data_IF_279520686516
#
_entry.id   IF_279520686516
#
_cell.length_a   1.000
_cell.length_b   1.000
_cell.length_c   1.000
_cell.angle_alpha   90.00
_cell.angle_beta   90.00
_cell.angle_gamma   90.00
#
_symmetry.space_group_name_H-M   'P 1'
#
loop_
_entity.id
_entity.type
_entity.pdbx_description
1 polymer ?
#
# COMPACT_ATOMS: atom_id res chain seq x y z
N UNK A 1 -17.36 0.84 -7.48
CA UNK A 1 -16.90 2.31 -7.36
C UNK A 1 -15.18 2.29 -6.84
N UNK A 2 -14.17 2.43 -7.81
CA UNK A 2 -12.95 2.53 -7.33
C UNK A 2 -12.69 3.15 -6.08
N UNK A 3 -12.16 2.61 -5.35
CA UNK A 3 -12.03 4.02 -3.59
C UNK A 3 -10.61 4.28 -3.69
N UNK A 4 -10.31 5.65 -4.09
CA UNK A 4 -8.66 6.30 -3.94
C UNK A 4 -8.04 5.66 -2.83
N UNK A 5 -7.39 5.71 -2.19
CA UNK A 5 -6.52 5.70 -1.20
C UNK A 5 -6.60 6.87 -0.60
N UNK A 6 -6.42 7.98 0.14
CA UNK A 6 -6.14 8.93 1.17
C UNK A 6 -4.36 9.12 0.82
N UNK A 7 -4.00 7.76 1.64
CA UNK A 7 -2.38 7.96 1.86
C UNK A 7 -2.54 6.71 1.41
N UNK A 8 -1.06 6.15 -0.05
CA UNK A 8 -0.05 5.03 0.01
C UNK A 8 1.62 5.24 -0.12
N UNK A 9 2.03 4.74 0.44
CA UNK A 9 3.57 4.61 0.27
C UNK A 9 3.83 3.36 -0.52
N UNK A 10 5.26 3.65 -1.06
CA UNK A 10 5.44 2.68 -2.16
C UNK A 10 6.95 2.21 -0.68
N UNK A 11 6.76 0.74 -1.10
CA UNK A 11 8.01 0.09 -0.15
C UNK A 11 8.52 -0.80 -1.09
N UNK A 12 9.74 -1.52 -1.18
CA UNK A 12 10.80 -2.56 -2.17
C UNK A 12 9.92 -3.55 -1.52
N UNK A 13 9.74 -4.49 -2.03
CA UNK A 13 9.62 -5.77 -1.75
C UNK A 13 10.17 -6.62 -1.24
N UNK A 14 11.37 -6.28 -0.76
CA UNK A 14 12.68 -6.92 -0.19
C UNK A 14 11.93 -6.83 1.27
N UNK A 15 11.73 -5.69 1.75
CA UNK A 15 11.97 -5.37 3.20
C UNK A 15 9.99 -5.77 3.66
N UNK A 16 9.00 -5.90 2.68
CA UNK A 16 7.76 -6.46 2.88
C UNK A 16 8.07 -7.56 3.43
N UNK A 17 8.95 -8.89 2.43
CA UNK A 17 9.51 -9.94 2.61
C UNK A 17 10.05 -10.33 3.66
N UNK A 18 10.77 -9.29 4.49
CA UNK A 18 11.46 -9.05 6.41
C UNK A 18 10.11 -9.86 6.81
N UNK A 19 8.78 -8.98 6.52
CA UNK A 19 7.94 -9.69 7.81
C UNK A 19 7.57 -11.19 7.22
N UNK A 20 7.68 -11.94 8.58
CA UNK A 20 8.07 -13.66 8.74
C UNK A 20 6.30 -14.15 8.28
N UNK A 21 5.28 -13.27 8.65
CA UNK A 21 4.15 -13.83 8.30
C UNK A 21 3.14 -12.82 7.08
N UNK A 22 4.46 -12.47 6.01
CA UNK A 22 4.27 -12.59 4.55
C UNK A 22 3.74 -13.32 3.49
N UNK A 23 2.33 -13.21 2.67
CA UNK A 23 2.03 -13.86 1.79
C UNK A 23 2.06 -13.50 0.83
N UNK A 24 2.55 -13.49 0.20
CA UNK A 24 2.79 -12.81 -1.48
C UNK A 24 1.92 -13.47 -2.89
N UNK A 25 0.81 -13.01 -2.58
CA UNK A 25 -0.15 -12.69 -3.70
C UNK A 25 0.20 -12.97 -5.16
N UNK A 26 1.46 -13.12 -5.29
CA UNK A 26 2.04 -12.92 -6.83
C UNK A 26 0.97 -13.06 -7.98
N UNK A 27 -0.18 -13.70 -8.30
CA UNK A 27 -0.70 -14.23 -8.94
C UNK A 27 -1.51 -12.75 -9.18
N UNK A 28 -2.22 -12.00 -8.47
CA UNK A 28 -2.77 -10.84 -8.66
C UNK A 28 -1.70 -9.84 -9.07
N UNK A 29 -0.57 -9.67 -9.03
CA UNK A 29 0.70 -8.88 -9.17
C UNK A 29 -0.21 -8.21 -11.08
N UNK A 30 0.69 -6.99 -11.03
CA UNK A 30 -0.17 -6.32 -11.95
C UNK A 30 0.39 -6.83 -13.37
N UNK A 31 -0.13 -6.81 -14.27
CA UNK A 31 0.41 -7.60 -15.90
C UNK A 31 1.48 -6.47 -16.15
N UNK A 32 2.59 -6.92 -16.71
CA UNK A 32 3.60 -6.12 -16.86
C UNK A 32 2.88 -5.01 -18.24
N UNK A 33 2.93 -3.68 -18.29
CA UNK A 33 2.05 -2.93 -19.64
C UNK A 33 3.06 -3.24 -20.49
N UNK A 34 2.45 -4.34 -21.41
CA UNK A 34 2.99 -4.55 -22.46
C UNK A 34 3.06 -3.76 -23.71
N UNK A 35 4.48 -3.13 -23.78
CA UNK A 35 5.18 -2.09 -24.31
C UNK A 35 4.53 -2.02 -25.70
N UNK A 36 3.74 -0.99 -25.51
CA UNK A 36 2.61 -1.08 -26.82
C UNK A 36 1.58 -2.29 -27.48
N UNK A 37 0.58 -2.50 -27.66
CA UNK A 37 0.20 -3.35 -28.53
C UNK A 37 0.91 -3.52 -29.63
N UNK A 38 1.55 -5.07 -29.58
CA UNK A 38 2.10 -5.24 -31.32
C UNK A 38 0.53 -4.92 -31.94
N UNK A 39 0.70 -4.90 -33.00
CA UNK A 39 -0.64 -4.48 -34.17
C UNK A 39 -1.18 -5.94 -34.41
N UNK A 40 -0.64 -6.71 -33.96
CA UNK A 40 -1.54 -8.60 -34.15
C UNK A 40 -2.33 -8.34 -32.82
N UNK A 41 -3.51 -8.63 -33.27
CA UNK A 41 -4.71 -8.79 -31.93
C UNK A 41 -4.44 -9.85 -31.51
N UNK A 42 -3.53 -10.35 -30.68
CA UNK A 42 -3.63 -11.52 -29.94
C UNK A 42 -4.12 -10.42 -28.20
N UNK A 43 -4.94 -11.32 -27.89
CA UNK A 43 -5.56 -11.17 -26.39
C UNK A 43 -3.98 -10.85 -25.13
N UNK A 44 -4.11 -9.98 -25.17
CA UNK A 44 -2.90 -9.61 -24.06
C UNK A 44 -2.97 -10.52 -23.02
N UNK A 45 -2.16 -11.22 -22.77
CA UNK A 45 -2.14 -12.56 -21.62
C UNK A 45 -1.91 -11.52 -20.74
N UNK A 46 -3.25 -11.58 -19.72
CA UNK A 46 -3.54 -11.03 -18.45
C UNK A 46 -2.50 -11.80 -17.73
N UNK A 47 -1.06 -11.92 -17.62
CA UNK A 47 -0.12 -12.82 -16.88
C UNK A 47 0.29 -11.95 -16.09
N UNK A 48 0.16 -12.53 -14.72
CA UNK A 48 0.98 -11.40 -13.65
C UNK A 48 2.49 -10.85 -13.93
N UNK A 49 3.22 -10.00 -14.18
CA UNK A 49 4.39 -9.82 -13.57
C UNK A 49 4.72 -10.78 -12.76
N UNK A 50 6.53 -11.16 -12.97
CA UNK A 50 7.18 -11.69 -11.68
C UNK A 50 7.40 -10.51 -10.81
N UNK A 51 7.44 -10.71 -9.14
CA UNK A 51 7.44 -10.07 -8.32
C UNK A 51 9.01 -10.26 -8.20
N UNK A 52 9.99 -9.43 -8.29
CA UNK A 52 11.20 -9.53 -7.65
C UNK A 52 11.66 -8.53 -6.51
N UNK A 53 12.68 -8.82 -6.06
CA UNK A 53 12.89 -7.62 -4.45
C UNK A 53 13.29 -6.73 -4.57
N UNK A 54 13.39 -6.09 -5.74
CA UNK A 54 14.30 -4.94 -6.22
C UNK A 54 12.77 -4.36 -6.66
N UNK A 55 11.83 -4.74 -6.62
CA UNK A 55 10.14 -4.40 -7.04
C UNK A 55 9.79 -3.31 -5.88
N UNK A 56 8.71 -2.47 -6.51
CA UNK A 56 8.05 -1.23 -4.95
C UNK A 56 6.75 -1.48 -5.48
N UNK A 57 6.16 -1.87 -4.36
CA UNK A 57 4.71 -2.26 -3.86
C UNK A 57 4.24 -1.07 -3.18
N UNK A 58 2.76 -1.12 -3.04
CA UNK A 58 2.32 0.31 -2.12
C UNK A 58 1.60 -0.16 -1.16
N UNK A 59 1.80 -0.01 -0.34
CA UNK A 59 0.95 0.22 1.17
C UNK A 59 0.31 1.11 1.33
N UNK A 60 -1.31 0.71 1.45
CA UNK A 60 -2.27 1.73 1.41
C UNK A 60 -2.59 2.11 3.05
N UNK A 61 -3.62 3.35 3.44
CA UNK A 61 -4.06 3.29 4.55
C UNK A 61 -4.40 2.18 5.28
N UNK A 62 -4.92 1.29 4.63
CA UNK A 62 -5.51 0.41 5.54
C UNK A 62 -4.62 -0.87 5.19
N UNK A 63 -3.49 -0.81 5.54
CA UNK A 63 -2.31 -1.57 5.46
C UNK A 63 -2.25 -2.84 4.79
N UNK A 64 -3.06 -2.76 3.27
CA UNK A 64 -3.08 -3.51 2.09
C UNK A 64 -2.23 -3.13 1.72
N UNK A 65 -1.94 -4.54 1.01
CA UNK A 65 -0.44 -4.04 -0.21
C UNK A 65 -1.03 -4.56 -1.55
N UNK A 66 -0.84 -3.53 -2.27
CA UNK A 66 -1.56 -3.54 -4.09
C UNK A 66 -0.18 -3.11 -4.77
N UNK A 67 -0.12 -3.78 -6.12
CA UNK A 67 0.81 -3.41 -6.54
C UNK A 67 0.47 -2.16 -8.07
N UNK A 68 -0.14 -1.05 -7.11
CA UNK A 68 -0.55 -0.14 -7.65
C UNK A 68 -1.06 0.60 -6.80
N UNK A 69 -1.55 2.02 -7.74
CA UNK A 69 -2.11 3.45 -6.77
C UNK A 69 -3.66 2.97 -6.15
N UNK A 70 -4.05 2.21 -6.77
CA UNK A 70 -5.40 1.52 -6.52
C UNK A 70 -5.47 0.40 -5.60
N UNK A 71 -6.66 0.62 -4.24
CA UNK A 71 -6.47 -0.39 -2.80
C UNK A 71 -7.52 -1.53 -3.23
N UNK A 72 -8.19 -1.10 -4.60
CA UNK A 72 -9.55 -2.20 -5.07
C UNK A 72 -8.84 -3.09 -6.24
N UNK A 73 -7.31 -2.78 -6.74
CA UNK A 73 -7.00 -3.74 -7.61
C UNK A 73 -5.22 -4.59 -7.31
N UNK A 74 -4.89 -5.10 -7.76
CA UNK A 74 -3.90 -6.11 -7.59
C UNK A 74 -3.31 -6.47 -6.82
N UNK A 75 -4.24 -6.66 -5.45
CA UNK A 75 -4.11 -6.50 -3.65
C UNK A 75 -3.14 -7.95 -3.82
N UNK A 76 -1.58 -7.74 -3.93
CA UNK A 76 -0.84 -8.80 -3.40
C UNK A 76 -0.61 -8.77 -1.97
N UNK A 77 -1.25 -8.35 -0.87
CA UNK A 77 -1.33 -8.67 0.33
C UNK A 77 -2.89 -8.24 1.24
N UNK A 78 -3.29 -8.95 1.73
CA UNK A 78 -4.75 -8.11 2.10
C UNK A 78 -5.01 -8.74 4.03
N UNK A 79 -3.66 -9.18 4.47
CA UNK A 79 -4.05 -9.47 5.84
C UNK A 79 -3.10 -8.57 6.55
N UNK A 80 -4.24 -7.82 7.34
CA UNK A 80 -3.85 -6.39 8.12
C UNK A 80 -3.63 -7.37 9.57
N UNK A 81 -3.37 -8.00 10.02
CA UNK A 81 -3.04 -8.39 11.49
C UNK A 81 -2.01 -7.10 12.37
N UNK A 82 -2.52 -7.46 13.51
CA UNK A 82 -1.72 -6.72 14.75
C UNK A 82 0.01 -6.50 14.61
N UNK A 83 0.70 -7.42 14.05
CA UNK A 83 2.13 -7.88 13.84
C UNK A 83 1.94 -7.09 12.68
N UNK A 84 1.47 -7.71 11.17
CA UNK A 84 1.79 -6.72 10.22
C UNK A 84 1.87 -5.22 10.65
N UNK A 85 0.60 -4.54 11.41
CA UNK A 85 0.64 -3.34 11.69
C UNK A 85 1.92 -2.74 12.27
N UNK A 86 2.21 -3.51 13.13
CA UNK A 86 3.23 -3.13 14.09
C UNK A 86 5.10 -3.23 12.93
N UNK A 87 4.63 -3.93 12.12
CA UNK A 87 5.66 -4.00 11.24
C UNK A 87 5.88 -3.30 10.47
N UNK A 88 4.59 -2.10 9.75
CA UNK A 88 4.49 -1.98 9.19
C UNK A 88 5.04 0.14 9.77
N UNK A 89 5.09 0.01 11.33
CA UNK A 89 4.79 1.26 12.08
C UNK A 89 6.13 1.25 12.41
N UNK A 90 7.04 0.35 12.96
CA UNK A 90 8.32 0.11 13.36
C UNK A 90 9.55 -0.43 12.44
N UNK A 91 9.25 -1.02 11.29
CA UNK A 91 10.64 -1.17 10.45
C UNK A 91 10.59 -0.11 9.20
N UNK A 92 8.85 -0.34 8.66
CA UNK A 92 8.57 0.70 7.33
C UNK A 92 8.45 1.71 7.69
N UNK A 93 8.05 2.21 8.98
CA UNK A 93 8.00 3.87 9.78
C UNK A 93 7.09 4.16 8.35
N UNK A 94 5.97 3.34 8.61
CA UNK A 94 4.87 3.73 8.00
C UNK A 94 3.88 4.34 8.57
N UNK A 95 4.03 5.98 8.84
CA UNK A 95 3.19 6.54 9.68
C UNK A 95 2.06 7.57 8.75
N UNK A 96 0.61 7.24 9.21
CA UNK A 96 0.03 7.91 8.15
C UNK A 96 -0.31 9.28 9.01
N UNK A 97 0.29 10.39 8.68
CA UNK A 97 0.28 11.48 8.80
C UNK A 97 -0.97 12.05 9.12
N UNK A 98 -1.57 12.93 10.35
CA UNK A 98 -2.93 13.11 10.91
C UNK A 98 -4.22 13.96 9.86
N UNK A 99 -3.19 14.45 9.19
CA UNK A 99 -4.03 14.92 8.02
C UNK A 99 -4.95 13.99 7.08
N UNK A 100 -3.90 13.24 6.78
CA UNK A 100 -4.66 12.13 6.04
C UNK A 100 -5.20 11.08 6.63
N UNK A 101 -5.56 11.07 7.74
CA UNK A 101 -6.15 9.76 8.24
C UNK A 101 -7.72 11.02 8.79
N UNK A 102 -8.73 11.27 7.58
CA UNK A 102 -9.87 11.85 7.61
C UNK A 102 -10.95 11.59 8.56
N UNK A 103 -10.00 11.55 10.33
CA UNK A 103 -10.83 11.70 11.28
C UNK A 103 -10.24 13.29 11.95
N UNK A 104 -10.68 13.80 11.63
CA UNK A 104 -10.38 15.28 12.69
C UNK A 104 -10.50 15.19 13.94
N UNK A 105 -9.50 14.68 14.95
CA UNK A 105 -9.60 15.11 16.36
C UNK A 105 -8.43 16.37 16.58
N UNK A 106 -8.49 16.86 15.99
CA UNK A 106 -7.89 18.57 16.79
C UNK A 106 -8.91 18.68 17.91
N UNK A 107 -9.15 17.99 18.93
CA UNK A 107 -9.10 18.28 20.41
C UNK A 107 -8.21 18.61 21.42
N UNK A 108 -8.06 19.52 21.45
CA UNK A 108 -7.05 20.06 22.72
C UNK A 108 -5.60 20.96 22.77
N UNK A 109 -6.24 22.38 21.94
CA UNK A 109 -5.16 23.26 22.84
C UNK A 109 -6.14 23.72 23.93
N UNK A 110 -5.97 22.78 25.29
CA UNK A 110 -6.60 23.05 26.35
C UNK A 110 -5.59 23.73 27.13
N UNK A 111 -6.23 25.06 27.22
CA UNK A 111 -5.23 26.15 29.31
C UNK A 111 -3.91 26.15 29.29
N UNK A 112 -3.68 27.17 29.58
CA UNK A 112 -4.39 28.44 30.60
C UNK A 112 -3.34 29.87 30.75
N UNK A 113 -3.32 30.25 31.72
CA UNK A 113 -4.37 31.51 32.17
C UNK A 113 -3.74 32.67 31.96
N UNK A 114 -3.80 34.00 32.19
CA UNK A 114 -3.35 34.88 32.78
C UNK A 114 -4.10 35.97 32.56
N UNK A 115 -5.06 36.87 33.86
CA UNK A 115 -5.84 37.94 33.83
C UNK A 115 -4.54 38.98 34.42
N UNK A 116 -4.43 40.40 34.08
CA UNK A 116 -3.89 41.58 34.25
C UNK A 116 -4.47 43.07 33.88
#
# INVERSE_FOLDING_TARGET
MATMGKYCKAYPLKQLREFPGWIERAEHARPDAQPEALPTGSPGQDTPRTLTDDDVLYVQENSVVTDGIFKDEHIIFDQVTPEWQRFCHDVLKFEIPVYASGTGSAQASAAEPTGG
#
